data_IF_997289458261
#
_entry.id   IF_997289458261
#
_cell.length_a   1.000
_cell.length_b   1.000
_cell.length_c   1.000
_cell.angle_alpha   90.00
_cell.angle_beta   90.00
_cell.angle_gamma   90.00
#
_symmetry.space_group_name_H-M   'P 1'
#
loop_
_entity.id
_entity.type
_entity.pdbx_description
1 polymer ?
#
# COMPACT_ATOMS: atom_id res chain seq x y z
N UNK A 1 28.22 31.51 9.75
CA UNK A 1 27.57 30.99 10.98
C UNK A 1 25.94 31.94 11.39
N UNK A 2 25.03 31.29 10.29
CA UNK A 2 23.44 31.85 10.55
C UNK A 2 22.83 30.13 9.69
N UNK A 3 23.40 29.12 9.54
CA UNK A 3 22.59 27.59 8.76
C UNK A 3 22.57 26.94 9.83
N UNK A 4 22.18 26.91 10.90
CA UNK A 4 22.69 25.79 12.04
C UNK A 4 21.03 26.02 12.94
N UNK A 5 20.25 27.23 13.19
CA UNK A 5 19.31 27.23 14.42
C UNK A 5 17.86 27.30 13.41
N UNK A 6 18.10 26.75 12.57
CA UNK A 6 16.46 26.62 11.82
C UNK A 6 16.05 24.90 11.42
N UNK A 7 17.01 24.09 11.48
CA UNK A 7 16.84 22.97 11.95
C UNK A 7 16.21 22.26 13.41
N UNK A 8 16.39 22.90 14.30
CA UNK A 8 16.27 22.40 15.48
C UNK A 8 14.59 22.18 16.20
N UNK A 9 13.99 23.52 15.35
CA UNK A 9 12.33 23.92 15.52
C UNK A 9 11.42 23.21 14.57
N UNK A 10 12.47 22.49 13.54
CA UNK A 10 10.91 21.56 12.44
C UNK A 10 11.32 20.27 13.06
N UNK A 11 11.99 20.04 13.98
CA UNK A 11 11.90 18.55 14.59
C UNK A 11 11.25 18.34 16.15
N UNK A 12 10.69 19.77 16.67
CA UNK A 12 10.02 19.62 17.70
C UNK A 12 8.12 19.68 17.85
N UNK A 13 8.04 20.09 16.23
CA UNK A 13 6.38 19.77 16.28
C UNK A 13 5.28 18.88 15.90
N UNK A 14 6.07 17.83 15.90
CA UNK A 14 5.26 16.71 15.87
C UNK A 14 5.78 15.57 16.32
N UNK A 15 5.76 15.17 17.72
CA UNK A 15 5.88 14.19 18.70
C UNK A 15 4.48 14.45 19.08
N UNK A 16 3.03 14.08 18.12
CA UNK A 16 1.90 13.55 19.61
C UNK A 16 2.72 12.20 19.74
N UNK A 17 2.90 11.80 20.73
CA UNK A 17 3.07 10.96 21.86
C UNK A 17 1.69 9.85 21.20
N UNK A 18 2.17 9.41 20.35
CA UNK A 18 1.35 7.54 20.50
C UNK A 18 1.63 6.85 21.49
N UNK A 19 0.46 7.38 22.21
CA UNK A 19 0.11 6.42 23.67
C UNK A 19 -0.33 5.24 22.97
N UNK A 20 0.48 4.41 23.54
CA UNK A 20 0.95 3.18 23.15
C UNK A 20 -0.22 2.64 24.08
N UNK A 21 -0.71 1.97 23.61
CA UNK A 21 -2.25 1.18 24.40
C UNK A 21 -1.83 -0.01 24.92
N UNK A 22 -1.57 -0.34 26.58
CA UNK A 22 -1.34 -1.37 27.58
C UNK A 22 -1.97 -2.71 27.30
N UNK A 23 -1.55 -3.38 26.24
CA UNK A 23 -2.00 -4.81 26.42
C UNK A 23 -1.79 -5.24 24.64
N UNK A 24 -1.61 -4.36 23.51
CA UNK A 24 -0.76 -5.40 22.82
C UNK A 24 0.28 -6.15 23.02
N UNK A 25 0.39 -7.80 22.87
CA UNK A 25 1.63 -8.48 22.82
C UNK A 25 2.48 -8.04 21.75
N UNK A 26 3.61 -7.90 22.16
CA UNK A 26 4.70 -7.62 21.25
C UNK A 26 4.97 -8.28 19.80
N UNK A 27 4.96 -7.92 18.72
CA UNK A 27 4.72 -8.49 17.68
C UNK A 27 6.35 -9.11 17.85
N UNK A 28 5.98 -10.75 17.23
CA UNK A 28 7.61 -11.23 17.02
C UNK A 28 8.57 -10.65 16.14
N UNK A 29 9.93 -11.01 16.33
CA UNK A 29 10.89 -10.59 15.38
C UNK A 29 10.83 -10.40 13.46
N UNK A 30 9.88 -11.52 13.33
CA UNK A 30 9.80 -12.01 11.78
C UNK A 30 8.39 -10.90 11.76
N UNK A 31 7.69 -10.75 12.10
CA UNK A 31 6.77 -10.08 11.66
C UNK A 31 6.68 -8.50 11.25
N UNK A 32 6.74 -8.30 9.84
CA UNK A 32 6.78 -7.01 9.46
C UNK A 32 5.38 -6.18 8.91
N UNK A 33 5.08 -5.27 9.45
CA UNK A 33 3.47 -4.64 9.36
C UNK A 33 4.36 -4.28 7.55
N UNK A 34 2.94 -3.95 6.73
CA UNK A 34 3.23 -2.81 5.65
C UNK A 34 3.08 -1.45 6.24
N UNK A 35 4.47 -0.80 5.64
CA UNK A 35 4.54 0.79 6.01
C UNK A 35 4.46 1.67 4.43
N UNK A 36 4.07 2.99 4.96
CA UNK A 36 3.61 3.47 3.70
C UNK A 36 5.11 3.72 3.01
N UNK A 37 5.81 3.71 3.59
CA UNK A 37 7.38 3.75 2.58
C UNK A 37 7.90 2.94 1.66
N UNK A 38 7.27 1.61 2.17
CA UNK A 38 7.11 0.62 1.19
C UNK A 38 6.47 0.56 0.22
N UNK A 39 5.29 1.03 0.32
CA UNK A 39 4.19 1.33 -0.66
C UNK A 39 4.91 2.00 -1.38
N UNK A 40 5.60 3.81 -1.24
CA UNK A 40 5.85 4.89 -1.99
C UNK A 40 6.88 3.67 -2.69
N UNK A 41 7.91 2.79 -2.57
CA UNK A 41 9.08 2.59 -2.72
C UNK A 41 9.02 1.65 -4.02
N UNK A 42 8.27 0.50 -3.55
CA UNK A 42 7.22 -0.19 -4.40
C UNK A 42 6.57 0.19 -5.33
N UNK A 43 5.93 1.25 -5.96
CA UNK A 43 5.07 1.75 -6.55
C UNK A 43 6.13 2.66 -7.57
N UNK A 44 7.20 2.63 -7.14
CA UNK A 44 8.29 3.65 -7.81
C UNK A 44 9.19 2.79 -8.26
N UNK A 45 9.75 1.34 -7.75
CA UNK A 45 10.60 0.45 -8.52
C UNK A 45 9.51 0.09 -9.63
N UNK A 46 8.27 -0.10 -9.52
CA UNK A 46 7.37 -1.09 -10.31
C UNK A 46 6.86 0.00 -11.88
N UNK A 47 7.44 1.56 -11.69
CA UNK A 47 6.45 2.60 -11.93
C UNK A 47 5.00 2.36 -12.24
N UNK A 48 4.45 2.19 -11.23
CA UNK A 48 2.98 1.99 -10.94
C UNK A 48 2.49 3.25 -10.42
N UNK A 49 1.20 4.01 -10.73
CA UNK A 49 0.65 5.26 -9.62
C UNK A 49 0.87 4.68 -8.31
N UNK A 50 1.09 5.12 -7.00
CA UNK A 50 0.59 5.17 -6.04
C UNK A 50 -0.80 4.44 -5.86
N UNK A 51 -1.36 5.82 -5.94
CA UNK A 51 -2.86 5.22 -6.51
C UNK A 51 -3.39 4.43 -6.30
N UNK A 52 -2.85 3.64 -7.84
CA UNK A 52 -3.25 2.32 -7.92
C UNK A 52 -3.13 1.06 -7.19
N UNK A 53 -1.72 0.92 -6.49
CA UNK A 53 -1.18 -0.05 -5.97
C UNK A 53 -1.63 0.18 -4.64
N UNK A 54 -2.40 1.04 -3.95
CA UNK A 54 -3.42 1.13 -2.97
C UNK A 54 -4.45 0.62 -3.39
N UNK A 55 -5.04 1.20 -4.11
CA UNK A 55 -6.41 0.48 -5.05
C UNK A 55 -6.35 -0.79 -4.75
N UNK A 56 -5.59 -1.37 -5.33
CA UNK A 56 -5.87 -2.80 -5.56
C UNK A 56 -5.09 -3.45 -4.19
N UNK A 57 -4.34 -2.97 -3.40
CA UNK A 57 -3.87 -3.65 -1.97
C UNK A 57 -5.69 -3.41 -1.11
N UNK A 58 -6.00 -2.49 -1.29
CA UNK A 58 -7.77 -2.39 -0.59
C UNK A 58 -8.51 -2.72 -0.60
N UNK A 59 -8.62 -3.54 -2.18
CA UNK A 59 -9.53 -4.04 -2.99
C UNK A 59 -9.55 -5.60 -2.64
N UNK A 60 -8.23 -6.08 -2.40
CA UNK A 60 -7.95 -7.61 -2.02
C UNK A 60 -8.19 -7.48 -0.56
N UNK A 61 -8.12 -6.67 0.38
CA UNK A 61 -8.61 -6.73 1.72
C UNK A 61 -7.90 -7.60 2.76
N UNK A 62 -6.71 -7.44 2.19
CA UNK A 62 -5.86 -9.16 2.90
C UNK A 62 -4.96 -8.02 4.19
N UNK A 63 -4.35 -9.04 5.28
CA UNK A 63 -3.84 -8.77 6.13
C UNK A 63 -2.30 -9.28 6.54
N UNK A 64 -1.10 -8.93 7.00
CA UNK A 64 -0.48 -9.28 7.48
C UNK A 64 -0.81 -11.05 8.06
N UNK A 65 0.15 -12.30 7.95
CA UNK A 65 -0.23 -13.09 8.27
C UNK A 65 -1.59 -13.78 7.44
N UNK A 66 -2.69 -13.34 7.02
CA UNK A 66 -3.78 -13.98 6.36
C UNK A 66 -3.47 -15.16 5.21
N UNK A 67 -3.94 -16.05 5.14
CA UNK A 67 -3.78 -16.96 4.04
C UNK A 67 -5.67 -17.34 4.11
N UNK A 68 -6.24 -17.00 2.60
CA UNK A 68 -7.43 -17.25 2.13
C UNK A 68 -7.22 -18.60 1.26
N UNK A 69 -8.08 -19.68 1.66
CA UNK A 69 -8.01 -20.41 0.54
C UNK A 69 -9.22 -21.08 -0.34
N UNK A 70 -8.68 -21.23 -1.61
CA UNK A 70 -9.36 -21.37 -2.83
C UNK A 70 -9.64 -22.73 -3.15
N UNK A 71 -10.65 -23.06 -3.98
CA UNK A 71 -11.46 -24.07 -4.39
C UNK A 71 -10.63 -25.35 -4.97
N UNK A 72 -9.75 -24.82 -4.82
CA UNK A 72 -8.64 -25.43 -6.08
C UNK A 72 -7.34 -26.39 -5.59
N UNK A 73 -7.70 -25.05 -3.95
CA UNK A 73 -6.73 -25.74 -2.93
C UNK A 73 -5.54 -25.02 -2.90
N UNK A 74 -5.02 -23.75 -3.87
CA UNK A 74 -4.56 -22.83 -3.79
C UNK A 74 -4.80 -22.15 -2.61
N UNK A 75 -3.84 -20.72 -1.71
CA UNK A 75 -4.36 -20.33 -0.87
C UNK A 75 -3.42 -18.57 -1.51
N UNK A 76 -4.34 -17.51 -1.40
CA UNK A 76 -3.77 -15.89 -1.45
C UNK A 76 -3.45 -15.18 0.04
N UNK A 77 -1.83 -15.01 -0.21
CA UNK A 77 -1.06 -14.82 1.12
C UNK A 77 -1.41 -13.32 0.58
N UNK A 78 -1.40 -12.71 2.67
CA UNK A 78 -0.84 -11.12 3.14
C UNK A 78 -1.59 -10.21 2.25
N UNK A 79 -1.46 -9.26 2.87
CA UNK A 79 -2.05 -7.85 2.25
C UNK A 79 -2.44 -7.53 1.01
N UNK A 80 -1.74 -8.39 -0.28
CA UNK A 80 -2.01 -8.03 -1.77
C UNK A 80 -2.71 -9.38 -2.37
N UNK A 81 -2.93 -10.63 -1.09
CA UNK A 81 -3.52 -11.55 -1.03
C UNK A 81 -3.05 -12.36 -2.78
N UNK A 82 -1.56 -12.46 -2.66
CA UNK A 82 -0.94 -13.11 -3.89
C UNK A 82 -1.39 -14.49 -4.02
N UNK A 83 -1.57 -15.42 -5.02
CA UNK A 83 -2.05 -16.76 -4.33
C UNK A 83 -0.80 -17.73 -4.87
N UNK A 84 -0.75 -18.91 -4.09
CA UNK A 84 0.24 -19.95 -4.11
C UNK A 84 0.98 -20.27 -5.42
N UNK A 85 0.08 -20.33 -6.49
CA UNK A 85 0.74 -20.79 -7.95
C UNK A 85 1.72 -20.19 -8.66
N UNK A 86 2.25 -18.84 -7.75
CA UNK A 86 3.20 -18.00 -8.24
C UNK A 86 4.49 -18.52 -7.53
N UNK A 87 4.68 -19.14 -6.55
CA UNK A 87 5.32 -19.55 -5.61
C UNK A 87 6.55 -20.09 -6.51
N UNK A 88 6.52 -21.35 -7.24
CA UNK A 88 7.54 -21.79 -8.03
C UNK A 88 8.53 -20.48 -8.24
N UNK A 89 7.59 -19.50 -9.39
CA UNK A 89 8.37 -18.62 -10.06
C UNK A 89 8.73 -17.78 -8.83
N UNK A 90 8.33 -17.48 -7.99
CA UNK A 90 8.96 -16.42 -6.64
C UNK A 90 10.20 -17.35 -5.96
N UNK A 91 10.22 -18.71 -5.51
CA UNK A 91 11.34 -19.08 -5.34
C UNK A 91 12.55 -19.80 -6.13
N UNK A 92 12.49 -19.22 -7.37
CA UNK A 92 13.25 -18.99 -8.32
C UNK A 92 13.73 -17.95 -8.80
N UNK A 93 12.69 -16.58 -8.64
CA UNK A 93 13.21 -14.88 -8.92
C UNK A 93 14.14 -14.98 -7.38
N UNK A 94 13.91 -15.76 -6.27
CA UNK A 94 14.28 -15.21 -4.75
C UNK A 94 15.57 -15.84 -4.22
N UNK A 95 15.71 -17.02 -5.25
CA UNK A 95 16.55 -17.90 -4.96
C UNK A 95 16.42 -18.84 -3.39
N UNK A 96 15.30 -18.96 -3.24
CA UNK A 96 14.57 -19.79 -1.89
C UNK A 96 13.80 -20.80 -2.26
N UNK A 97 13.68 -21.43 -1.20
CA UNK A 97 12.25 -22.46 -1.09
C UNK A 97 11.08 -22.04 -1.18
N UNK A 98 10.11 -22.66 -2.11
CA UNK A 98 8.83 -21.90 -1.62
C UNK A 98 8.11 -21.81 -0.33
N UNK A 99 8.29 -22.61 0.34
CA UNK A 99 7.72 -22.40 1.93
C UNK A 99 8.67 -21.28 2.43
N UNK A 100 9.95 -20.99 2.39
CA UNK A 100 10.38 -19.10 2.83
C UNK A 100 9.95 -18.00 2.30
N UNK A 101 9.30 -18.27 0.55
CA UNK A 101 8.71 -17.36 0.38
C UNK A 101 7.62 -17.55 0.56
N UNK A 102 6.44 -18.10 0.99
CA UNK A 102 5.55 -18.02 1.27
C UNK A 102 5.53 -17.70 2.96
N UNK A 103 6.38 -17.89 3.75
CA UNK A 103 6.45 -17.52 4.96
C UNK A 103 6.55 -15.55 5.14
N UNK A 104 7.42 -15.37 4.39
CA UNK A 104 8.08 -13.89 3.79
C UNK A 104 6.86 -13.44 3.44
N UNK A 105 5.68 -13.74 2.28
CA UNK A 105 4.69 -13.22 2.05
C UNK A 105 3.81 -13.09 2.83
N UNK A 106 3.74 -14.21 3.44
CA UNK A 106 2.68 -14.02 4.99
C UNK A 106 3.03 -12.99 5.91
N UNK A 107 4.06 -12.42 6.58
CA UNK A 107 4.31 -12.00 7.64
C UNK A 107 5.62 -11.06 7.50
N UNK A 108 5.84 -10.89 6.22
CA UNK A 108 6.63 -9.32 6.07
C UNK A 108 5.30 -8.88 4.96
N UNK A 109 5.02 -7.52 5.44
CA UNK A 109 3.91 -6.73 4.45
C UNK A 109 4.56 -6.11 3.64
N UNK A 110 5.60 -5.85 3.85
CA UNK A 110 6.41 -4.71 3.05
C UNK A 110 6.81 -6.38 1.87
N UNK A 111 7.26 -7.15 1.98
CA UNK A 111 7.91 -7.95 1.17
C UNK A 111 6.88 -8.52 0.38
N UNK A 112 5.41 -8.91 0.93
CA UNK A 112 4.18 -9.21 0.22
C UNK A 112 3.98 -7.55 -1.27
N UNK A 113 3.42 -6.70 -0.07
CA UNK A 113 3.56 -5.58 -0.97
C UNK A 113 4.68 -5.70 -2.47
N UNK A 114 5.73 -5.83 -2.04
CA UNK A 114 6.43 -5.91 -3.62
C UNK A 114 7.01 -7.15 -4.54
N UNK A 115 6.12 -7.96 -4.14
CA UNK A 115 5.77 -8.95 -4.74
C UNK A 115 4.40 -8.97 -5.40
N UNK A 116 3.46 -8.48 -4.43
CA UNK A 116 2.30 -7.94 -5.39
C UNK A 116 2.30 -7.04 -6.74
N UNK A 117 2.65 -5.89 -5.90
CA UNK A 117 3.52 -4.96 -7.20
C UNK A 117 4.29 -5.46 -8.63
N UNK A 118 5.17 -5.96 -8.12
CA UNK A 118 5.95 -6.83 -9.11
C UNK A 118 4.74 -7.43 -10.07
N UNK A 119 4.11 -8.23 -9.27
CA UNK A 119 3.02 -9.09 -10.45
C UNK A 119 2.08 -8.22 -11.09
N UNK A 120 1.81 -7.43 -10.51
CA UNK A 120 0.96 -6.43 -11.58
C UNK A 120 1.86 -5.56 -12.46
N UNK A 121 2.96 -5.39 -12.36
CA UNK A 121 3.73 -4.75 -13.32
C UNK A 121 3.97 -5.55 -13.92
N UNK A 122 4.38 -6.80 -13.79
CA UNK A 122 4.45 -8.05 -15.17
C UNK A 122 2.92 -8.80 -15.93
N UNK A 123 1.68 -8.11 -15.23
CA UNK A 123 0.29 -8.36 -15.69
C UNK A 123 0.03 -7.40 -16.70
N UNK A 124 0.56 -5.74 -16.51
CA UNK A 124 0.25 -4.91 -17.27
C UNK A 124 0.89 -4.78 -18.46
N UNK A 125 2.48 -5.15 -18.14
CA UNK A 125 3.40 -5.64 -19.33
C UNK A 125 2.67 -6.55 -20.61
N UNK A 126 2.01 -8.03 -19.72
CA UNK A 126 1.69 -9.07 -20.58
C UNK A 126 0.11 -8.07 -21.06
N UNK A 127 -0.20 -7.12 -20.54
CA UNK A 127 -1.49 -6.51 -21.22
C UNK A 127 -1.11 -5.17 -22.59
N UNK A 128 0.39 -5.05 -22.65
CA UNK A 128 0.64 -4.00 -23.49
C UNK A 128 0.46 -2.99 -22.83
N UNK A 129 0.58 -2.47 -21.84
CA UNK A 129 0.60 -1.58 -21.02
C UNK A 129 -0.36 -0.90 -20.52
N UNK A 130 -1.09 -1.79 -21.05
CA UNK A 130 -2.91 -1.51 -20.07
C UNK A 130 -3.22 -2.16 -19.25
N UNK A 131 -3.01 -1.09 -18.02
CA UNK A 131 -2.96 -1.32 -16.69
C UNK A 131 -4.54 -1.79 -16.32
N UNK A 132 -5.56 -1.99 -16.89
CA UNK A 132 -7.04 -2.09 -16.27
C UNK A 132 -7.27 -3.41 -17.05
N UNK A 133 -6.25 -3.92 -18.20
CA UNK A 133 -6.43 -5.67 -18.71
C UNK A 133 -5.57 -6.18 -17.45
N UNK A 134 -3.92 -5.51 -17.44
CA UNK A 134 -3.34 -6.04 -16.49
C UNK A 134 -4.15 -6.57 -15.21
N UNK A 135 -4.73 -5.28 -14.52
CA UNK A 135 -5.30 -5.66 -12.95
C UNK A 135 -6.28 -6.55 -12.92
N UNK A 136 -7.19 -6.94 -14.77
CA UNK A 136 -8.08 -7.52 -14.34
C UNK A 136 -7.39 -9.26 -14.27
N UNK A 137 -6.43 -9.22 -15.17
CA UNK A 137 -5.76 -10.74 -15.08
C UNK A 137 -4.46 -11.33 -13.67
N UNK A 138 -4.41 -10.07 -12.91
CA UNK A 138 -3.78 -9.99 -11.85
C UNK A 138 -4.84 -11.05 -11.16
N UNK A 139 -6.54 -10.77 -11.17
CA UNK A 139 -7.25 -11.71 -10.42
C UNK A 139 -7.92 -12.83 -10.88
N UNK A 140 -8.01 -12.28 -11.95
CA UNK A 140 -8.46 -13.78 -13.10
C UNK A 140 -8.41 -13.75 -14.53
N UNK A 141 -8.17 -15.00 -15.18
CA UNK A 141 -8.45 -14.47 -16.38
C UNK A 141 -9.58 -14.93 -17.04
N UNK A 142 -10.84 -15.67 -16.49
CA UNK A 142 -11.91 -15.71 -16.53
C UNK A 142 -13.14 -14.06 -17.08
N UNK A 143 -13.29 -13.86 -18.03
CA UNK A 143 -13.78 -12.18 -18.40
C UNK A 143 -14.86 -11.55 -16.99
N UNK A 144 -15.72 -12.46 -16.68
CA UNK A 144 -16.72 -12.20 -16.32
C UNK A 144 -15.87 -11.90 -14.21
N UNK A 145 -14.73 -12.61 -14.46
CA UNK A 145 -14.47 -12.38 -12.96
C UNK A 145 -13.34 -11.10 -12.73
N UNK A 146 -12.40 -11.06 -14.02
CA UNK A 146 -11.74 -10.14 -14.27
C UNK A 146 -12.36 -8.61 -14.36
N UNK A 147 -13.41 -8.34 -14.71
CA UNK A 147 -14.16 -7.27 -15.13
C UNK A 147 -15.19 -6.84 -13.96
N UNK A 148 -15.60 -7.59 -13.04
CA UNK A 148 -15.90 -7.30 -11.46
C UNK A 148 -15.05 -6.53 -11.03
N UNK A 149 -13.71 -7.69 -10.61
CA UNK A 149 -12.48 -7.10 -10.09
C UNK A 149 -11.92 -5.72 -10.54
N UNK A 150 -11.79 -5.59 -11.67
CA UNK A 150 -12.08 -3.84 -12.42
C UNK A 150 -12.59 -2.79 -11.69
N UNK A 151 -14.06 -3.60 -11.59
CA UNK A 151 -14.67 -1.99 -11.53
C UNK A 151 -14.88 -1.81 -10.12
N UNK A 152 -14.84 -2.96 -9.01
CA UNK A 152 -14.12 -3.02 -7.58
C UNK A 152 -13.43 -1.83 -6.87
N UNK A 153 -11.67 -2.45 -8.12
CA UNK A 153 -10.76 -1.61 -7.89
C UNK A 153 -10.46 -0.04 -8.04
N UNK A 154 -11.51 0.14 -9.89
CA UNK A 154 -12.16 1.07 -9.61
C UNK A 154 -12.40 2.49 -8.68
N UNK A 155 -13.97 1.51 -8.19
CA UNK A 155 -14.71 2.50 -7.52
C UNK A 155 -13.74 2.47 -6.13
N UNK A 156 -12.50 1.83 -5.58
CA UNK A 156 -11.84 2.15 -4.35
C UNK A 156 -10.90 2.87 -4.88
N UNK A 157 -10.79 3.15 -5.92
CA UNK A 157 -9.56 4.34 -6.07
C UNK A 157 -10.31 5.67 -6.50
N UNK A 158 -12.05 5.81 -7.16
CA UNK A 158 -11.95 6.96 -6.55
C UNK A 158 -12.58 7.33 -5.32
N UNK A 159 -12.63 6.58 -4.22
CA UNK A 159 -12.92 6.88 -2.56
C UNK A 159 -11.86 7.08 -2.56
N UNK A 160 -10.60 6.60 -2.39
CA UNK A 160 -8.92 7.00 -2.46
C UNK A 160 -9.24 8.63 -2.55
N UNK A 161 -8.98 8.77 -3.98
CA UNK A 161 -9.00 9.84 -4.27
C UNK A 161 -9.89 11.52 -3.81
N UNK A 162 -11.30 11.03 -4.02
CA UNK A 162 -12.11 11.60 -3.18
C UNK A 162 -12.05 12.09 -2.05
N UNK A 163 -11.18 11.17 -0.95
CA UNK A 163 -10.99 11.66 0.02
C UNK A 163 -9.71 12.23 0.17
N UNK A 164 -8.75 12.05 0.01
CA UNK A 164 -7.27 12.90 -0.26
C UNK A 164 -8.09 14.16 -0.64
N UNK A 165 -8.94 14.52 -1.75
CA UNK A 165 -9.42 15.99 -1.91
C UNK A 165 -10.02 16.50 -1.08
N UNK A 166 -11.21 15.82 0.07
CA UNK A 166 -11.51 16.26 1.04
C UNK A 166 -10.49 16.74 2.26
N UNK A 167 -9.94 15.93 2.51
CA UNK A 167 -8.56 15.87 3.27
C UNK A 167 -7.42 17.05 3.46
N UNK A 168 -7.49 17.38 1.95
CA UNK A 168 -6.55 18.71 1.28
C UNK A 168 -7.22 19.96 1.20
N UNK A 169 -8.51 19.67 1.25
CA UNK A 169 -9.54 21.12 1.45
C UNK A 169 -9.59 21.47 2.20
N UNK A 170 -10.11 20.27 3.70
CA UNK A 170 -9.92 20.54 5.27
C UNK A 170 -8.84 21.40 5.43
N UNK A 171 -7.08 21.00 5.41
CA UNK A 171 -6.33 21.33 5.32
C UNK A 171 -5.86 22.71 5.39
N UNK A 172 -6.32 22.94 3.90
CA UNK A 172 -6.32 24.41 3.45
C UNK A 172 -7.12 25.55 4.12
N UNK A 173 -8.67 24.77 4.45
CA UNK A 173 -9.21 26.17 5.56
C UNK A 173 -8.89 25.83 6.84
N UNK A 174 -8.06 25.36 7.20
CA UNK A 174 -7.43 25.23 8.81
C UNK A 174 -6.39 26.35 8.61
N UNK A 175 -5.65 26.28 7.52
CA UNK A 175 -4.14 27.32 7.31
C UNK A 175 -4.58 28.67 7.26
N UNK A 176 -6.16 28.76 6.31
CA UNK A 176 -6.47 29.79 6.00
C UNK A 176 -7.20 30.76 7.55
N UNK A 177 -7.76 30.13 8.37
CA UNK A 177 -8.27 30.05 9.42
C UNK A 177 -7.77 30.33 10.65
N UNK A 178 -5.73 30.34 10.44
CA UNK A 178 -4.90 30.53 11.07
C UNK A 178 -4.06 31.43 10.75
N UNK A 179 -4.32 32.35 9.65
CA UNK A 179 -4.01 33.14 8.89
C UNK A 179 -4.31 34.80 9.19
N UNK A 180 -5.19 34.65 9.91
CA UNK A 180 -6.31 36.52 9.88
C UNK A 180 -5.94 36.37 11.60
N UNK A 181 -5.69 37.70 11.92
CA UNK A 181 -5.31 39.07 10.99
C UNK A 181 -4.00 39.50 12.43
N UNK A 182 -3.24 40.33 11.39
CA UNK A 182 -2.69 41.58 12.15
C UNK A 182 -3.45 42.41 12.95
N UNK A 183 -3.36 42.65 14.26
CA UNK A 183 -3.83 43.81 14.75
C UNK A 183 -3.60 44.76 14.57
N UNK A 184 -4.37 45.71 13.84
CA UNK A 184 -3.88 47.11 13.66
C UNK A 184 -3.99 47.80 15.29
N UNK A 185 -2.61 48.33 15.22
CA UNK A 185 -3.01 49.18 16.39
C UNK A 185 -2.82 50.70 16.12
N UNK A 186 -4.34 50.64 16.96
CA UNK A 186 -4.90 52.47 16.52
C UNK A 186 -3.48 52.96 17.33
N UNK A 187 -3.55 54.62 16.72
CA UNK A 187 -3.37 55.94 16.98
C UNK A 187 -2.94 56.11 18.02
#
# INVERSE_FOLDING_TARGET
>A
MLEAVAIDLAQRASVAEVRSSPGAAAQPAWYRPVTAQCLVEEAGRQRLELVKLLAVMKAEGGRVGMFSRNTDGSYDIGPMQVNTIHLPELAKLFNRSAGEVARLMAYDGCFNVAVGAWLLRKRTNEADGDFWYGIGRYHSKTPVHSTRYILRVHSVMQDIVKKSLADDAKARTVTYAGAAAPEQQGQ
#
